data_IF_931432757500
#
_entry.id   IF_931432757500
#
_cell.length_a   1.000
_cell.length_b   1.000
_cell.length_c   1.000
_cell.angle_alpha   90.00
_cell.angle_beta   90.00
_cell.angle_gamma   90.00
#
_symmetry.space_group_name_H-M   'P 1'
#
loop_
_entity.id
_entity.type
_entity.pdbx_description
1 polymer ?
#
# COMPACT_ATOMS: atom_id res chain seq x y z
N UNK A 1 -5.96 28.35 -16.27
CA UNK A 1 -7.26 27.85 -16.15
C UNK A 1 -7.92 28.87 -15.68
N UNK A 2 -9.31 29.50 -15.77
CA UNK A 2 -9.66 30.39 -15.31
C UNK A 2 -10.30 30.11 -13.88
N UNK A 3 -10.02 31.51 -13.18
CA UNK A 3 -11.02 31.16 -11.62
C UNK A 3 -12.24 31.23 -11.78
N UNK A 4 -13.17 31.59 -13.35
CA UNK A 4 -14.29 31.14 -13.52
C UNK A 4 -14.72 29.92 -13.41
N UNK A 5 -13.75 28.99 -13.97
CA UNK A 5 -14.38 27.76 -13.84
C UNK A 5 -14.94 26.78 -12.80
N UNK A 6 -13.46 27.51 -11.82
CA UNK A 6 -13.21 27.15 -9.91
C UNK A 6 -14.33 27.13 -9.75
N UNK A 7 -15.14 28.68 -9.79
CA UNK A 7 -15.88 29.06 -9.32
C UNK A 7 -17.69 28.14 -9.58
N UNK A 8 -17.14 28.18 -10.86
CA UNK A 8 -18.60 27.27 -11.56
C UNK A 8 -19.04 26.03 -10.86
N UNK A 9 -17.40 25.24 -10.35
CA UNK A 9 -17.33 23.99 -9.99
C UNK A 9 -17.74 23.86 -8.68
N UNK A 10 -17.29 24.83 -7.68
CA UNK A 10 -17.77 25.65 -6.39
C UNK A 10 -19.61 25.50 -6.06
N UNK A 11 -19.76 26.54 -7.12
CA UNK A 11 -21.44 26.83 -7.28
C UNK A 11 -21.68 25.21 -7.48
N UNK A 12 -21.90 24.59 -8.35
CA UNK A 12 -22.39 23.01 -8.68
C UNK A 12 -22.22 22.15 -7.44
N UNK A 13 -21.24 22.39 -6.31
CA UNK A 13 -20.94 21.52 -5.69
C UNK A 13 -21.74 21.89 -4.18
N UNK A 14 -21.78 23.10 -3.98
CA UNK A 14 -22.57 23.92 -3.02
C UNK A 14 -24.38 23.62 -3.05
N UNK A 15 -24.88 23.65 -4.45
CA UNK A 15 -25.94 23.04 -4.64
C UNK A 15 -26.34 21.85 -5.16
N UNK A 16 -25.18 20.95 -4.64
CA UNK A 16 -25.40 19.25 -4.67
C UNK A 16 -25.50 19.27 -6.37
N UNK A 17 -25.71 19.70 -7.02
CA UNK A 17 -25.82 19.19 -8.31
C UNK A 17 -24.47 19.26 -9.43
N UNK A 18 -23.33 18.38 -8.63
CA UNK A 18 -22.06 17.86 -9.43
C UNK A 18 -22.05 17.09 -9.96
N UNK A 19 -22.29 17.00 -10.94
CA UNK A 19 -22.48 15.49 -11.80
C UNK A 19 -20.85 14.93 -12.58
N UNK A 20 -20.30 14.18 -11.67
CA UNK A 20 -19.60 13.15 -11.97
C UNK A 20 -19.46 12.47 -13.80
N UNK A 21 -18.62 12.98 -14.29
CA UNK A 21 -17.95 12.35 -15.52
C UNK A 21 -17.13 11.17 -15.24
N UNK A 22 -17.67 10.07 -16.78
CA UNK A 22 -17.16 8.60 -16.47
C UNK A 22 -15.76 8.52 -16.75
N UNK A 23 -14.66 7.76 -16.38
CA UNK A 23 -13.84 7.70 -16.37
C UNK A 23 -13.38 7.18 -17.58
N UNK A 24 -12.55 7.88 -18.35
CA UNK A 24 -11.74 7.39 -19.79
C UNK A 24 -10.79 6.32 -19.74
N UNK A 25 -11.00 5.25 -20.40
CA UNK A 25 -10.15 3.92 -20.20
C UNK A 25 -9.08 4.44 -21.37
N UNK A 26 -7.31 4.16 -20.87
CA UNK A 26 -6.40 4.24 -21.14
C UNK A 26 -5.72 3.13 -21.42
N UNK A 27 -4.44 2.60 -22.57
CA UNK A 27 -4.03 1.42 -21.55
C UNK A 27 -3.01 1.61 -22.06
N UNK A 28 -1.86 1.35 -20.65
CA UNK A 28 0.07 1.90 -21.05
C UNK A 28 0.70 0.27 -21.11
N UNK A 29 1.18 0.10 -21.74
CA UNK A 29 2.55 -0.93 -22.89
C UNK A 29 3.22 -1.67 -20.88
N UNK A 30 2.80 -2.61 -20.39
CA UNK A 30 3.96 -2.71 -19.78
C UNK A 30 5.30 -4.18 -20.52
N UNK A 31 6.24 -3.77 -19.53
CA UNK A 31 7.58 -4.66 -19.98
C UNK A 31 6.96 -6.10 -20.36
N UNK A 32 6.09 -6.59 -20.20
CA UNK A 32 5.72 -8.06 -20.04
C UNK A 32 4.28 -8.27 -21.54
N UNK A 33 4.34 -7.41 -22.52
CA UNK A 33 3.74 -7.39 -23.62
C UNK A 33 2.43 -7.16 -23.08
N UNK A 34 2.04 -7.62 -21.87
CA UNK A 34 0.64 -7.01 -21.52
C UNK A 34 0.40 -5.20 -21.45
N UNK A 35 -0.86 -4.85 -21.93
CA UNK A 35 -1.43 -3.86 -21.33
C UNK A 35 -2.38 -3.50 -19.81
N UNK A 36 -1.27 -1.99 -18.88
CA UNK A 36 -2.54 -1.95 -17.86
C UNK A 36 -3.57 -1.11 -18.29
N UNK A 37 -4.81 -1.11 -18.01
CA UNK A 37 -5.78 -0.52 -18.14
C UNK A 37 -5.53 0.57 -17.14
N UNK A 38 -5.79 1.93 -17.60
CA UNK A 38 -5.74 3.15 -16.39
C UNK A 38 -7.00 3.83 -16.87
N UNK A 39 -7.77 4.23 -15.86
CA UNK A 39 -9.07 5.32 -15.89
C UNK A 39 -8.35 6.76 -15.77
N UNK A 40 -8.61 7.43 -16.67
CA UNK A 40 -8.33 8.86 -16.83
C UNK A 40 -9.45 9.75 -16.47
N UNK A 41 -9.81 10.30 -15.22
CA UNK A 41 -10.75 11.33 -15.00
C UNK A 41 -10.35 12.90 -15.58
N UNK A 42 -11.53 13.45 -15.70
CA UNK A 42 -11.53 14.33 -15.93
C UNK A 42 -10.81 15.94 -15.04
N UNK A 43 -10.20 16.50 -15.89
CA UNK A 43 -9.42 17.44 -14.84
C UNK A 43 -10.61 18.45 -13.63
N UNK A 44 -11.90 18.36 -13.91
CA UNK A 44 -12.81 18.95 -13.31
C UNK A 44 -13.23 17.87 -11.84
N UNK A 45 -13.15 16.50 -12.20
CA UNK A 45 -13.25 15.44 -11.27
C UNK A 45 -12.17 15.65 -10.42
N UNK A 46 -10.93 15.31 -11.25
CA UNK A 46 -9.76 15.00 -10.67
C UNK A 46 -9.41 16.51 -9.25
N UNK A 47 -9.87 17.29 -9.83
CA UNK A 47 -9.35 18.34 -8.62
C UNK A 47 -10.43 18.32 -7.94
N UNK A 48 -12.23 18.08 -7.63
CA UNK A 48 -12.64 17.79 -6.68
C UNK A 48 -12.49 16.41 -5.96
N UNK A 49 -12.12 15.40 -6.69
CA UNK A 49 -11.25 14.23 -5.52
C UNK A 49 -9.89 14.39 -4.98
N UNK A 50 -9.44 15.22 -5.32
CA UNK A 50 -8.28 15.66 -4.50
C UNK A 50 -8.45 16.86 -3.35
N UNK A 51 -9.60 17.55 -3.01
CA UNK A 51 -9.90 18.13 -2.28
C UNK A 51 -10.77 17.53 -1.27
N UNK A 52 -11.31 16.08 -1.57
CA UNK A 52 -12.56 15.27 -0.76
C UNK A 52 -10.75 14.96 -0.28
N UNK A 53 -10.16 14.34 -0.57
CA UNK A 53 -8.81 13.55 -0.07
C UNK A 53 -8.03 14.25 0.63
N UNK A 54 -7.74 15.25 0.80
CA UNK A 54 -7.60 16.28 1.42
C UNK A 54 -7.98 16.58 3.08
N UNK A 55 -9.38 16.24 2.48
CA UNK A 55 -10.44 16.60 3.80
C UNK A 55 -10.62 15.27 4.51
N UNK A 56 -10.79 14.27 4.31
CA UNK A 56 -10.75 12.72 4.85
C UNK A 56 -9.28 12.04 5.30
N UNK A 57 -7.83 12.80 4.62
CA UNK A 57 -6.99 12.62 5.12
C UNK A 57 -6.33 13.35 6.03
N UNK A 58 -6.91 14.46 6.36
CA UNK A 58 -6.79 15.38 7.80
C UNK A 58 -7.59 14.54 8.72
N UNK A 59 -8.58 13.53 8.43
CA UNK A 59 -9.52 12.81 9.67
C UNK A 59 -8.68 11.43 9.78
N UNK A 60 -8.67 10.59 8.89
CA UNK A 60 -8.16 9.10 8.43
C UNK A 60 -7.12 9.37 8.76
N UNK A 61 -5.83 9.83 9.01
CA UNK A 61 -4.40 9.80 8.98
C UNK A 61 -4.58 9.62 10.55
N UNK A 62 -4.76 10.25 11.52
CA UNK A 62 -4.68 10.17 12.67
C UNK A 62 -5.26 9.30 13.18
N UNK A 63 -5.87 8.49 12.94
CA UNK A 63 -6.20 7.30 13.53
C UNK A 63 -5.73 6.18 12.41
N UNK A 64 -5.13 6.04 11.64
CA UNK A 64 -4.42 5.10 10.85
C UNK A 64 -3.57 4.38 11.50
N UNK A 65 -3.33 3.06 11.59
CA UNK A 65 -2.36 2.33 12.40
C UNK A 65 -1.22 2.64 12.24
N UNK A 66 -0.52 2.54 13.36
CA UNK A 66 1.09 2.75 13.15
C UNK A 66 1.85 2.18 12.13
N UNK A 67 1.27 0.91 11.84
CA UNK A 67 1.82 -0.28 10.62
C UNK A 67 1.27 0.35 9.16
N UNK A 68 0.60 0.61 9.03
CA UNK A 68 -0.03 1.41 7.93
C UNK A 68 0.92 2.28 7.22
N UNK A 69 1.71 1.92 5.88
CA UNK A 69 2.55 3.01 5.47
C UNK A 69 2.01 3.40 4.22
N UNK A 70 0.90 3.05 3.33
CA UNK A 70 0.59 2.88 1.82
C UNK A 70 -0.21 4.31 1.89
N UNK A 71 0.34 5.22 1.18
CA UNK A 71 -0.78 6.22 0.35
C UNK A 71 -1.10 7.54 1.68
N UNK A 72 0.17 7.65 2.20
CA UNK A 72 0.76 8.29 3.61
C UNK A 72 1.97 9.57 3.20
N UNK A 73 1.31 11.12 3.71
CA UNK A 73 2.19 11.24 4.11
C UNK A 73 3.32 11.22 4.69
N UNK A 74 4.87 11.19 4.37
CA UNK A 74 6.21 11.05 5.00
C UNK A 74 6.40 9.80 5.13
N UNK A 75 5.84 8.60 4.94
CA UNK A 75 5.76 6.89 4.44
C UNK A 75 5.42 6.55 3.38
N UNK A 76 5.96 5.57 3.12
CA UNK A 76 6.10 4.53 1.84
C UNK A 76 7.04 3.39 1.80
N UNK A 77 7.08 2.42 0.75
CA UNK A 77 7.86 1.21 1.02
C UNK A 77 8.82 1.17 1.57
N UNK A 78 9.45 2.02 1.75
CA UNK A 78 11.14 1.73 2.19
C UNK A 78 10.68 1.85 4.36
N UNK A 79 9.92 2.74 4.24
CA UNK A 79 9.47 2.98 6.18
C UNK A 79 8.94 1.75 6.40
N UNK A 80 8.09 1.07 5.61
CA UNK A 80 7.74 -0.33 5.89
C UNK A 80 8.79 -1.23 5.84
N UNK A 81 9.47 -1.76 5.12
CA UNK A 81 10.48 -2.33 5.31
C UNK A 81 11.46 -2.18 5.97
N UNK A 82 12.20 -1.05 6.35
CA UNK A 82 12.73 -0.34 7.68
C UNK A 82 11.70 -1.10 9.46
N UNK A 83 10.38 -1.38 9.27
CA UNK A 83 10.07 -1.59 10.42
C UNK A 83 9.97 -3.04 10.46
N UNK A 84 9.78 -4.02 8.71
CA UNK A 84 9.99 -5.46 9.27
C UNK A 84 11.36 -5.76 9.68
N UNK A 85 12.55 -5.01 9.11
CA UNK A 85 13.73 -5.34 10.12
C UNK A 85 14.08 -5.38 11.31
N UNK A 86 13.62 -3.79 11.85
CA UNK A 86 13.59 -3.51 13.20
C UNK A 86 12.83 -4.79 14.17
N UNK A 87 11.63 -5.29 13.27
CA UNK A 87 10.33 -5.99 14.36
C UNK A 87 10.99 -7.30 14.08
N UNK A 88 11.22 -7.49 13.16
CA UNK A 88 11.43 -8.71 12.78
C UNK A 88 12.85 -9.27 13.23
N UNK A 89 13.58 -9.62 14.37
CA UNK A 89 14.62 -10.14 14.55
C UNK A 89 14.88 -11.38 14.80
N UNK A 90 15.64 -12.55 13.86
CA UNK A 90 15.39 -14.07 13.86
C UNK A 90 15.47 -14.06 14.96
N UNK A 91 15.22 -15.56 15.97
CA UNK A 91 15.16 -16.21 17.32
C UNK A 91 16.82 -16.09 17.37
N UNK A 92 17.50 -15.81 18.31
CA UNK A 92 18.86 -15.52 18.76
C UNK A 92 19.22 -17.18 18.68
N UNK A 93 20.65 -18.03 18.22
CA UNK A 93 20.54 -18.99 18.32
C UNK A 93 20.98 -19.60 19.85
N UNK A 94 20.76 -18.96 20.56
CA UNK A 94 20.76 -19.64 21.86
C UNK A 94 19.67 -20.05 22.68
N UNK A 95 18.43 -19.91 21.43
CA UNK A 95 17.28 -20.92 21.53
C UNK A 95 17.21 -21.83 21.09
N UNK A 96 18.13 -22.28 20.60
CA UNK A 96 18.24 -24.02 19.74
C UNK A 96 17.69 -24.84 20.79
N UNK A 97 16.43 -25.81 20.77
CA UNK A 97 16.80 -26.47 21.30
C UNK A 97 17.84 -27.49 21.55
N UNK A 98 18.36 -27.79 22.38
CA UNK A 98 20.05 -29.43 22.19
C UNK A 98 19.16 -30.07 22.03
N UNK A 99 19.59 -30.73 20.52
CA UNK A 99 19.17 -31.78 19.51
C UNK A 99 19.94 -33.03 20.81
N UNK A 100 19.21 -33.71 21.21
CA UNK A 100 19.87 -34.91 22.05
C UNK A 100 20.48 -35.88 20.84
N UNK A 101 21.60 -36.10 20.62
CA UNK A 101 22.43 -37.55 19.94
C UNK A 101 21.73 -38.28 20.11
N UNK A 102 20.84 -39.26 18.80
CA UNK A 102 20.42 -40.43 19.06
C UNK A 102 21.57 -41.08 19.80
N UNK A 103 21.25 -41.63 20.99
CA UNK A 103 22.21 -42.85 21.80
C UNK A 103 22.70 -43.83 20.42
N UNK A 104 23.72 -44.16 20.55
CA UNK A 104 24.69 -44.91 19.12
C UNK A 104 24.38 -46.71 20.11
N UNK A 105 23.44 -46.85 20.67
CA UNK A 105 23.51 -47.91 21.06
C UNK A 105 24.07 -48.91 20.10
N UNK A 106 25.08 -50.21 20.28
CA UNK A 106 25.87 -51.04 20.21
C UNK A 106 25.00 -52.40 19.77
N UNK A 107 25.01 -51.80 18.30
CA UNK A 107 24.73 -53.49 18.07
C UNK A 107 24.88 -53.82 16.13
N UNK A 108 26.48 -53.84 16.36
CA UNK A 108 27.41 -55.34 15.26
C UNK A 108 26.96 -56.27 15.89
N UNK A 109 26.43 -56.78 14.46
CA UNK A 109 26.23 -58.21 14.19
C UNK A 109 27.75 -58.98 14.08
N UNK A 110 28.20 -59.84 14.27
CA UNK A 110 29.69 -60.82 14.21
C UNK A 110 29.53 -61.30 12.58
N UNK A 111 30.41 -60.95 12.28
CA UNK A 111 31.10 -61.42 10.84
C UNK A 111 30.57 -63.44 10.90
N UNK A 112 30.02 -63.79 9.93
CA UNK A 112 30.38 -65.04 9.26
C UNK A 112 29.65 -64.63 7.48
#
# INVERSE_FOLDING_TARGET
>A
MSLEKADAIIGKSRAETYRWTPVRRTYVPKKNGRKRPLGLPTWSDKLVTEVVRLLLEAYYDVQSSRHFHGLRPGRGCHTALNEVVEVWKAPSPSSAPSTRKPDDGPDAPPST
#
